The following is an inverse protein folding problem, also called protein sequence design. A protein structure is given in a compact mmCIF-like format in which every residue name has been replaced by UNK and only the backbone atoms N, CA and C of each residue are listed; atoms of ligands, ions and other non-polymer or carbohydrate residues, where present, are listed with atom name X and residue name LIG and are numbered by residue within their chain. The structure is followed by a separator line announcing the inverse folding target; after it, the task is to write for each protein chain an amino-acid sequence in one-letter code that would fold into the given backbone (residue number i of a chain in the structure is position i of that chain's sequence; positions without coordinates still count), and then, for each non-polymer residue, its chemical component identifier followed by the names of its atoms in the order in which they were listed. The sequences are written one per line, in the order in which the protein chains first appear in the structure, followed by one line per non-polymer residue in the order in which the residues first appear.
data_IF_293789122576
#
_entry.id   IF_293789122576
#
_cell.length_a   1.000
_cell.length_b   1.000
_cell.length_c   1.000
_cell.angle_alpha   90.00
_cell.angle_beta   90.00
_cell.angle_gamma   90.00
#
_symmetry.space_group_name_H-M   'P 1'
#
loop_
_entity.id
_entity.type
_entity.pdbx_description
1 polymer ?
#
# COMPACT_ATOMS: atom_id res chain seq x y z
N UNK A 1 -4.70 19.06 -21.56
CA UNK A 1 -4.55 19.46 -20.59
C UNK A 1 -3.55 18.86 -19.89
N UNK A 2 -2.43 18.95 -19.86
CA UNK A 2 -1.65 18.12 -18.38
C UNK A 2 -1.69 19.22 -17.27
N UNK A 3 -1.73 17.75 -15.77
CA UNK A 3 -1.04 18.75 -14.69
C UNK A 3 -0.29 18.37 -14.09
N UNK A 4 0.48 18.99 -13.23
CA UNK A 4 1.81 18.81 -12.63
C UNK A 4 1.51 18.77 -11.56
N UNK A 5 1.55 16.85 -10.73
CA UNK A 5 0.79 17.02 -9.17
C UNK A 5 2.24 16.53 -8.26
N UNK A 6 2.08 16.89 -7.17
CA UNK A 6 3.07 16.72 -6.22
C UNK A 6 2.47 15.41 -5.12
N UNK A 7 3.74 14.36 -4.93
CA UNK A 7 2.98 13.36 -4.34
C UNK A 7 3.82 13.05 -3.40
N UNK A 8 3.70 11.98 -2.23
CA UNK A 8 4.65 11.74 -1.22
C UNK A 8 5.00 9.99 -1.82
N UNK A 9 5.85 9.22 -2.02
CA UNK A 9 6.28 8.58 -2.75
C UNK A 9 7.29 7.76 -1.31
N UNK A 10 6.90 6.56 -1.09
CA UNK A 10 7.20 5.82 -0.30
C UNK A 10 9.09 5.28 -1.00
N UNK A 11 10.18 6.23 -0.12
CA UNK A 11 11.24 6.04 -0.46
C UNK A 11 12.46 4.71 0.05
N UNK A 12 12.44 4.44 1.41
CA UNK A 12 12.68 3.18 2.17
C UNK A 12 12.07 2.98 3.77
N UNK A 13 11.91 1.77 3.89
CA UNK A 13 11.44 1.38 5.12
C UNK A 13 12.95 1.56 6.59
N UNK A 14 13.22 2.13 6.76
CA UNK A 14 14.31 2.22 8.31
C UNK A 14 13.79 0.73 9.45
N UNK A 15 14.75 0.63 9.68
CA UNK A 15 14.52 -0.66 10.77
C UNK A 15 15.34 -0.15 12.00
N UNK A 16 14.45 0.05 12.72
CA UNK A 16 15.60 0.55 14.55
C UNK A 16 15.12 -0.38 15.62
N UNK A 17 16.45 -0.59 16.76
CA UNK A 17 15.89 -1.13 18.06
C UNK A 17 15.34 -0.22 18.87
N UNK A 18 14.18 -0.22 19.52
CA UNK A 18 13.78 -0.14 20.41
C UNK A 18 13.99 -0.25 21.74
N UNK A 19 14.46 0.25 23.00
CA UNK A 19 14.33 -0.62 24.66
C UNK A 19 13.00 -0.19 24.80
N UNK A 20 12.87 -1.90 24.99
CA UNK A 20 11.40 -2.40 26.11
C UNK A 20 11.66 -3.02 26.94
N UNK A 21 11.02 -2.03 28.33
CA UNK A 21 11.21 -2.91 29.37
C UNK A 21 10.31 -3.52 29.62
N UNK A 22 9.97 -4.96 30.06
CA UNK A 22 8.68 -6.04 30.44
C UNK A 22 8.82 -6.12 31.73
N UNK A 23 7.83 -5.99 32.46
CA UNK A 23 8.33 -7.25 33.94
C UNK A 23 8.13 -8.54 33.83
N UNK A 24 8.81 -8.81 34.53
CA UNK A 24 9.01 -9.75 35.02
C UNK A 24 8.14 -11.08 35.48
N UNK A 25 7.60 -12.06 35.12
CA UNK A 25 6.66 -12.70 35.47
C UNK A 25 7.03 -13.20 36.77
N UNK A 26 6.08 -13.22 38.01
CA UNK A 26 5.96 -13.85 39.43
C UNK A 26 6.46 -15.17 39.37
N UNK A 27 7.97 -15.09 40.02
CA UNK A 27 7.90 -16.47 40.27
C UNK A 27 9.72 -16.88 39.48
N UNK A 28 9.78 -16.30 38.37
CA UNK A 28 11.37 -16.45 37.71
C UNK A 28 12.24 -16.42 38.80
N UNK A 29 13.32 -17.31 38.95
CA UNK A 29 14.58 -17.39 39.66
C UNK A 29 15.74 -16.66 38.90
N UNK A 30 16.50 -15.84 39.15
CA UNK A 30 17.07 -14.61 38.81
C UNK A 30 16.73 -13.82 37.77
N UNK A 31 15.70 -13.40 37.63
CA UNK A 31 15.15 -11.90 37.30
C UNK A 31 15.34 -10.98 38.09
N UNK A 32 16.15 -10.19 37.26
CA UNK A 32 16.25 -8.56 37.78
C UNK A 32 15.18 -7.90 37.53
N UNK A 33 14.86 -7.11 38.41
CA UNK A 33 12.98 -6.67 38.39
C UNK A 33 12.45 -6.52 37.13
N UNK A 34 12.94 -5.95 36.04
CA UNK A 34 12.49 -5.72 34.51
C UNK A 34 13.63 -6.00 33.73
N UNK A 35 13.09 -6.90 32.79
CA UNK A 35 13.91 -7.77 31.37
C UNK A 35 14.26 -6.32 30.54
N UNK A 36 15.13 -5.66 30.30
CA UNK A 36 15.53 -5.28 28.51
C UNK A 36 15.61 -5.75 28.16
N UNK A 37 14.73 -5.59 26.92
CA UNK A 37 14.72 -6.28 25.59
C UNK A 37 15.02 -5.32 24.50
N UNK A 38 15.08 -5.35 23.23
CA UNK A 38 15.30 -4.46 22.64
C UNK A 38 14.14 -5.34 21.21
N UNK A 39 13.19 -4.75 20.80
CA UNK A 39 12.28 -4.68 20.01
C UNK A 39 12.45 -4.36 18.54
N UNK A 40 12.29 -4.60 17.27
CA UNK A 40 12.94 -4.44 16.05
C UNK A 40 11.32 -3.44 16.18
N UNK A 41 11.75 -1.87 15.41
CA UNK A 41 10.62 -1.20 15.03
C UNK A 41 11.10 -0.86 13.48
N UNK A 42 9.61 -0.32 12.68
CA UNK A 42 10.07 -0.24 11.29
C UNK A 42 9.30 1.21 11.09
N UNK A 43 10.14 2.50 10.23
CA UNK A 43 9.74 3.52 9.97
C UNK A 43 10.16 4.41 8.55
N UNK A 44 8.98 4.28 8.12
CA UNK A 44 8.80 4.68 6.58
C UNK A 44 9.50 6.19 6.39
N UNK A 45 10.62 6.32 5.32
CA UNK A 45 11.14 7.60 4.83
C UNK A 45 10.45 7.64 3.86
N UNK A 46 9.44 8.79 3.31
CA UNK A 46 8.67 9.51 2.21
C UNK A 46 9.64 10.42 1.63
N UNK A 47 9.61 10.42 -0.05
CA UNK A 47 9.96 11.60 -0.47
C UNK A 47 9.12 12.22 -1.70
N UNK A 48 9.40 13.81 -1.89
CA UNK A 48 8.04 14.37 -2.55
C UNK A 48 8.29 14.06 -3.61
N UNK A 49 8.11 13.67 -4.60
CA UNK A 49 8.04 13.76 -6.16
C UNK A 49 7.03 13.94 -7.30
N UNK A 50 7.39 14.79 -7.98
CA UNK A 50 6.34 15.03 -9.25
C UNK A 50 5.56 14.22 -10.30
N UNK A 51 4.49 14.14 -10.15
CA UNK A 51 3.94 13.28 -11.74
C UNK A 51 3.44 14.45 -12.52
N UNK A 52 3.22 14.29 -13.86
CA UNK A 52 2.74 15.00 -14.77
C UNK A 52 1.26 13.72 -15.15
N UNK A 53 0.28 14.55 -14.85
CA UNK A 53 -0.89 14.10 -14.67
C UNK A 53 -1.62 14.53 -16.05
N UNK A 54 -2.22 13.72 -16.77
CA UNK A 54 -2.55 13.54 -18.52
C UNK A 54 -4.12 13.98 -18.19
N UNK A 55 -4.92 15.35 -18.47
CA UNK A 55 -6.50 15.12 -18.74
C UNK A 55 -6.99 13.98 -18.94
N UNK A 56 -7.38 12.61 -17.73
CA UNK A 56 -8.89 11.97 -18.13
C UNK A 56 -9.87 13.37 -18.80
N UNK A 57 -10.68 12.40 -19.90
CA UNK A 57 -11.58 12.67 -20.53
C UNK A 57 -12.75 12.60 -19.41
N UNK A 58 -13.19 13.40 -18.42
CA UNK A 58 -14.37 13.30 -17.71
C UNK A 58 -15.33 13.06 -18.94
N UNK A 59 -16.32 11.68 -18.54
CA UNK A 59 -17.25 11.38 -19.32
C UNK A 59 -18.42 10.86 -18.51
N UNK A 60 -19.67 11.24 -19.33
CA UNK A 60 -20.70 10.49 -18.21
C UNK A 60 -21.18 9.62 -17.84
N UNK A 61 -21.91 9.26 -17.34
CA UNK A 61 -21.97 7.52 -17.37
C UNK A 61 -23.17 7.33 -17.94
N UNK A 62 -22.74 5.74 -18.24
CA UNK A 62 -23.62 5.38 -19.27
C UNK A 62 -24.85 5.80 -19.60
N UNK A 63 -25.63 6.86 -20.69
CA UNK A 63 -27.08 6.50 -20.35
C UNK A 63 -27.59 8.33 -20.06
N UNK A 64 -26.34 8.89 -19.76
CA UNK A 64 -26.61 10.11 -19.38
C UNK A 64 -25.77 11.14 -20.20
N UNK A 65 -25.93 12.25 -20.47
CA UNK A 65 -25.35 13.37 -21.16
C UNK A 65 -25.49 14.93 -21.33
N UNK A 66 -25.19 15.48 -21.69
CA UNK A 66 -24.74 16.72 -21.64
C UNK A 66 -23.71 17.85 -20.64
N UNK A 67 -23.50 19.06 -20.58
CA UNK A 67 -22.18 19.61 -19.92
C UNK A 67 -21.54 19.00 -18.56
N UNK A 68 -23.18 18.77 -17.64
CA UNK A 68 -23.08 18.62 -15.96
C UNK A 68 -23.57 16.88 -16.02
N UNK A 69 -23.59 16.38 -16.97
CA UNK A 69 -24.35 14.77 -17.27
C UNK A 69 -26.23 14.79 -16.68
N UNK A 70 -27.12 15.86 -17.03
CA UNK A 70 -27.99 15.89 -16.69
C UNK A 70 -29.29 15.76 -17.20
N UNK A 71 -28.97 14.90 -18.42
CA UNK A 71 -29.83 14.55 -19.54
C UNK A 71 -29.89 12.76 -19.72
N UNK A 72 -30.85 12.57 -18.98
CA UNK A 72 -30.92 11.10 -19.08
C UNK A 72 -31.00 10.25 -20.08
N UNK A 73 -30.31 9.63 -21.34
CA UNK A 73 -30.85 8.87 -22.57
C UNK A 73 -31.48 7.61 -22.32
N UNK A 74 -32.53 7.15 -22.15
CA UNK A 74 -33.14 5.99 -21.88
C UNK A 74 -33.24 5.09 -22.72
N UNK A 75 -32.12 5.66 -24.13
CA UNK A 75 -32.20 4.72 -25.44
C UNK A 75 -30.78 3.98 -25.70
N UNK A 76 -29.60 4.75 -24.62
CA UNK A 76 -28.26 4.35 -24.97
C UNK A 76 -28.45 2.80 -24.50
N UNK A 77 -27.77 2.61 -25.28
CA UNK A 77 -27.11 0.97 -25.42
C UNK A 77 -25.78 0.86 -24.78
N UNK A 78 -25.27 0.38 -23.55
CA UNK A 78 -24.15 0.45 -23.40
C UNK A 78 -22.87 0.25 -23.75
N UNK A 79 -22.14 0.98 -24.03
CA UNK A 79 -20.86 0.85 -25.20
C UNK A 79 -20.20 0.16 -24.74
N UNK A 80 -19.77 -0.84 -25.53
CA UNK A 80 -18.71 -1.72 -25.21
C UNK A 80 -16.93 -1.36 -24.50
N UNK A 81 -16.50 -1.58 -23.81
CA UNK A 81 -15.19 -1.36 -22.41
C UNK A 81 -14.25 -1.00 -24.06
N UNK A 82 -13.67 -0.01 -24.04
CA UNK A 82 -12.66 0.24 -25.11
C UNK A 82 -11.45 -0.80 -24.61
N UNK A 83 -11.19 -1.92 -25.99
CA UNK A 83 -10.14 -2.38 -25.40
C UNK A 83 -8.79 -2.20 -25.49
N UNK A 84 -8.28 -0.58 -25.66
CA UNK A 84 -7.50 -0.08 -26.05
C UNK A 84 -6.52 1.13 -25.06
N UNK A 85 -6.22 0.27 -23.92
CA UNK A 85 -5.14 0.59 -22.43
C UNK A 85 -4.46 -0.38 -22.67
N UNK A 86 -3.51 -1.41 -23.35
CA UNK A 86 -2.31 -2.12 -23.37
C UNK A 86 -1.38 -1.18 -22.90
N UNK A 87 -1.67 -0.39 -21.65
CA UNK A 87 -0.36 0.28 -20.93
C UNK A 87 -0.56 -0.66 -19.09
N UNK A 88 0.32 -1.72 -19.17
CA UNK A 88 0.53 -2.18 -17.93
C UNK A 88 1.23 -1.37 -16.80
N UNK A 89 -0.11 -0.55 -16.06
CA UNK A 89 0.18 0.09 -14.98
C UNK A 89 -0.23 -1.19 -13.83
N UNK A 90 0.96 -1.51 -13.42
CA UNK A 90 0.48 -2.84 -11.66
C UNK A 90 -0.76 -2.42 -11.26
N UNK A 91 -1.82 -3.30 -11.48
CA UNK A 91 -2.89 -3.05 -10.61
C UNK A 91 -3.34 -3.05 -9.08
N UNK A 92 -3.08 -1.40 -8.74
CA UNK A 92 -4.11 -1.49 -7.50
C UNK A 92 -5.29 -0.97 -7.83
N UNK A 93 -6.09 -1.52 -8.08
CA UNK A 93 -7.41 -1.64 -8.16
C UNK A 93 -7.52 -1.44 -6.19
N UNK A 94 -9.01 -1.11 -6.38
CA UNK A 94 -9.47 -0.83 -4.76
C UNK A 94 -9.68 -2.18 -4.04
N UNK A 95 -8.90 -3.00 -3.07
CA UNK A 95 -9.09 -4.11 -2.82
C UNK A 95 -10.31 -4.04 -1.92
N UNK A 96 -11.46 -4.46 -2.18
CA UNK A 96 -12.23 -5.14 -1.18
C UNK A 96 -11.93 -5.54 -0.16
N UNK A 97 -11.62 -4.59 1.26
CA UNK A 97 -10.70 -5.48 2.45
C UNK A 97 -11.64 -6.61 2.90
N UNK A 98 -11.50 -7.55 2.28
CA UNK A 98 -11.84 -8.99 3.24
C UNK A 98 -10.41 -8.82 4.36
N UNK A 99 -10.19 -8.70 5.62
CA UNK A 99 -8.88 -9.25 5.96
C UNK A 99 -8.62 -10.69 6.05
N UNK A 100 -9.11 -11.44 5.57
CA UNK A 100 -8.48 -12.50 5.44
C UNK A 100 -6.70 -12.30 4.54
N UNK A 101 -6.90 -11.44 2.95
CA UNK A 101 -6.36 -11.95 2.26
C UNK A 101 -4.94 -10.68 2.84
N UNK A 102 -4.88 -9.48 3.46
CA UNK A 102 -3.82 -8.94 3.98
C UNK A 102 -3.43 -9.29 4.95
N UNK A 103 -3.81 -10.95 5.80
CA UNK A 103 -3.05 -11.28 6.55
C UNK A 103 -1.78 -12.32 6.05
N UNK A 104 -2.40 -12.83 4.98
CA UNK A 104 -1.74 -13.96 4.10
C UNK A 104 -0.53 -13.34 3.32
N UNK A 105 -0.49 -11.44 2.79
CA UNK A 105 0.27 -10.90 1.94
C UNK A 105 1.18 -10.46 3.26
N UNK A 106 0.86 -10.22 4.67
CA UNK A 106 1.75 -9.96 5.32
C UNK A 106 2.54 -11.07 5.75
N UNK A 107 1.98 -12.05 5.97
CA UNK A 107 3.18 -13.70 6.68
C UNK A 107 3.85 -13.83 5.09
N UNK A 108 3.09 -13.86 3.52
CA UNK A 108 4.39 -13.87 2.71
C UNK A 108 5.28 -12.85 2.73
N UNK A 109 5.08 -11.43 2.81
CA UNK A 109 6.10 -10.69 2.72
C UNK A 109 7.03 -10.97 4.02
N UNK A 110 7.01 -11.42 4.96
CA UNK A 110 7.68 -11.79 6.51
C UNK A 110 8.59 -13.25 5.96
N UNK A 111 7.69 -13.88 5.27
CA UNK A 111 8.54 -15.08 5.32
C UNK A 111 9.74 -15.06 3.93
N UNK A 112 9.42 -14.53 3.08
CA UNK A 112 10.27 -13.65 1.92
C UNK A 112 11.51 -12.74 2.47
N UNK A 113 10.82 -12.01 4.01
CA UNK A 113 12.32 -11.42 4.15
C UNK A 113 13.15 -12.20 5.16
N UNK A 114 12.75 -13.26 5.92
CA UNK A 114 13.24 -13.80 6.55
C UNK A 114 14.18 -14.84 5.72
N UNK A 115 13.87 -15.31 4.93
CA UNK A 115 14.52 -15.82 3.53
C UNK A 115 15.59 -15.15 2.59
N UNK A 116 15.30 -13.92 2.85
CA UNK A 116 16.53 -12.79 1.86
C UNK A 116 17.77 -12.67 3.33
N UNK A 117 17.27 -12.74 4.39
CA UNK A 117 18.15 -12.76 5.47
C UNK A 117 19.24 -14.10 5.83
N UNK A 118 18.90 -14.95 5.58
CA UNK A 118 19.76 -16.15 5.40
C UNK A 118 20.19 -16.33 4.13
N UNK A 119 19.91 -15.62 3.26
CA UNK A 119 20.93 -15.62 2.14
C UNK A 119 22.32 -15.00 2.33
N UNK A 120 21.91 -13.81 2.84
CA UNK A 120 22.67 -12.46 2.68
C UNK A 120 24.06 -13.01 4.70
N UNK A 121 23.82 -13.68 5.21
CA UNK A 121 24.82 -14.25 6.35
C UNK A 121 25.92 -15.66 6.25
N UNK A 122 25.98 -15.72 4.67
CA UNK A 122 26.57 -16.93 4.44
C UNK A 122 28.14 -16.46 3.13
N UNK A 123 27.99 -14.94 3.27
CA UNK A 123 29.57 -14.19 2.48
C UNK A 123 29.80 -13.59 3.86
#
# INVERSE_FOLDING_TARGET
MSKLVTLLALCKTEKFLIHSQQPCPQGAPDCQKVKVMYRMAHKPVYQVKQKVLTSLAWRCCPGYTGPNCEHHDSMAIPEPADPGDSHQEPQDGPVSFKPGHLAAVINEVEVQQEQQEHLLGDL
#
